data_IF_925383828016
#
_entry.id   IF_925383828016
#
_cell.length_a   1.000
_cell.length_b   1.000
_cell.length_c   1.000
_cell.angle_alpha   90.00
_cell.angle_beta   90.00
_cell.angle_gamma   90.00
#
_symmetry.space_group_name_H-M   'P 1'
#
loop_
_entity.id
_entity.type
_entity.pdbx_description
1 polymer ?
#
# COMPACT_ATOMS: atom_id res chain seq x y z
N UNK A 1 -8.98 -14.48 26.79
CA UNK A 1 -10.20 -12.91 26.49
C UNK A 1 -9.51 -13.12 25.30
N UNK A 2 -10.50 -12.73 24.21
CA UNK A 2 -9.99 -12.69 22.63
C UNK A 2 -9.06 -11.85 21.90
N UNK A 3 -8.03 -11.70 21.35
CA UNK A 3 -7.12 -10.89 21.08
C UNK A 3 -7.41 -10.07 19.78
N UNK A 4 -7.39 -8.83 19.10
CA UNK A 4 -7.35 -8.54 17.93
C UNK A 4 -6.03 -8.74 17.83
N UNK A 5 -5.55 -9.67 16.68
CA UNK A 5 -4.31 -9.66 15.62
C UNK A 5 -4.39 -8.88 14.56
N UNK A 6 -5.23 -8.87 13.79
CA UNK A 6 -4.75 -8.23 12.03
C UNK A 6 -6.65 -7.56 12.44
N UNK A 7 -6.05 -6.16 12.11
CA UNK A 7 -7.35 -5.01 11.56
C UNK A 7 -7.46 -4.92 10.34
N UNK A 8 -9.05 -5.63 9.81
CA UNK A 8 -9.31 -5.47 7.93
C UNK A 8 -8.79 -4.42 7.38
N UNK A 9 -9.19 -3.08 7.92
CA UNK A 9 -9.04 -1.61 7.36
C UNK A 9 -7.66 -1.63 6.34
N UNK A 10 -8.17 -1.77 5.53
CA UNK A 10 -7.32 -1.59 3.82
C UNK A 10 -6.67 -2.88 3.82
N UNK A 11 -6.96 -4.27 4.70
CA UNK A 11 -6.18 -5.29 4.50
C UNK A 11 -7.02 -6.08 3.32
N UNK A 12 -6.53 -5.79 1.60
CA UNK A 12 -6.82 -6.69 1.02
C UNK A 12 -7.43 -8.26 0.81
N UNK A 13 -8.09 -8.75 -0.02
CA UNK A 13 -8.88 -9.94 0.16
C UNK A 13 -7.48 -11.16 0.07
N UNK A 14 -6.61 -11.03 -1.16
CA UNK A 14 -5.80 -12.21 -1.14
C UNK A 14 -4.96 -12.24 0.09
N UNK A 15 -4.57 -11.29 1.06
CA UNK A 15 -3.46 -11.10 2.27
C UNK A 15 -4.29 -11.78 3.28
N UNK A 16 -5.52 -11.55 3.25
CA UNK A 16 -6.66 -12.10 4.46
C UNK A 16 -6.86 -13.51 4.12
N UNK A 17 -6.50 -14.09 3.22
CA UNK A 17 -6.86 -15.67 2.69
C UNK A 17 -5.36 -15.58 2.68
N UNK A 18 -4.44 -15.59 2.81
CA UNK A 18 -2.74 -16.12 3.50
C UNK A 18 -2.64 -16.02 4.84
N UNK A 19 -3.56 -15.19 5.93
CA UNK A 19 -3.35 -14.92 6.87
C UNK A 19 -4.47 -15.78 7.48
N UNK A 20 -5.73 -16.33 6.47
CA UNK A 20 -6.25 -17.38 7.24
C UNK A 20 -5.53 -18.86 7.16
N UNK A 21 -4.95 -18.89 6.03
CA UNK A 21 -3.79 -20.26 5.43
C UNK A 21 -2.56 -20.31 6.54
N UNK A 22 -2.15 -19.20 7.00
CA UNK A 22 -1.10 -19.42 8.08
C UNK A 22 -1.85 -19.61 8.93
N UNK A 23 -2.32 -18.64 9.65
CA UNK A 23 -3.33 -19.19 10.70
C UNK A 23 -3.69 -20.93 11.23
N UNK A 24 -3.77 -21.27 10.11
CA UNK A 24 -4.66 -22.56 10.03
C UNK A 24 -3.66 -23.58 10.04
N UNK A 25 -2.48 -23.39 9.41
CA UNK A 25 -2.12 -24.44 9.10
C UNK A 25 -0.78 -24.11 10.58
N UNK A 26 -1.10 -23.62 11.13
CA UNK A 26 -0.25 -23.00 12.52
C UNK A 26 -1.22 -23.81 13.91
N UNK A 27 -2.35 -24.49 13.66
CA UNK A 27 -3.48 -24.77 14.13
C UNK A 27 -3.90 -23.69 15.37
N UNK A 28 -3.53 -22.64 15.19
CA UNK A 28 -4.21 -21.41 15.98
C UNK A 28 -5.96 -20.88 15.60
N UNK A 29 -6.50 -20.90 16.76
CA UNK A 29 -7.51 -20.97 17.03
C UNK A 29 -8.17 -19.15 16.48
N UNK A 30 -8.90 -19.08 15.54
CA UNK A 30 -9.41 -17.17 15.69
C UNK A 30 -10.92 -17.52 15.03
N UNK A 31 -10.94 -15.98 14.71
CA UNK A 31 -12.32 -15.39 14.52
C UNK A 31 -12.52 -14.65 14.20
N UNK A 32 -13.41 -14.09 12.67
CA UNK A 32 -13.60 -12.69 12.48
C UNK A 32 -14.96 -12.63 12.54
N UNK A 33 -14.39 -10.68 12.68
CA UNK A 33 -15.69 -10.09 12.62
C UNK A 33 -15.76 -8.93 10.90
N UNK A 34 -17.09 -8.93 10.40
CA UNK A 34 -17.21 -8.59 9.36
C UNK A 34 -17.67 -7.05 9.83
N UNK A 35 -16.72 -6.64 8.45
CA UNK A 35 -17.00 -5.03 8.39
C UNK A 35 -18.55 -4.65 8.98
N UNK A 36 -18.82 -3.58 8.88
CA UNK A 36 -19.92 -2.78 9.15
C UNK A 36 -20.90 -2.09 8.00
N UNK A 37 -22.24 -2.32 7.70
CA UNK A 37 -22.44 -1.60 6.39
C UNK A 37 -22.21 -0.73 6.52
N UNK A 38 -21.85 0.76 7.38
CA UNK A 38 -21.20 1.97 7.32
C UNK A 38 -19.89 2.03 7.15
N UNK A 39 -19.34 1.29 6.73
CA UNK A 39 -17.63 1.01 6.75
C UNK A 39 -16.91 1.79 8.02
N UNK A 40 -17.69 1.99 8.98
CA UNK A 40 -16.94 2.83 10.02
C UNK A 40 -16.17 1.51 11.18
N UNK A 41 -16.85 0.46 10.96
CA UNK A 41 -15.75 -0.92 11.44
C UNK A 41 -15.24 -1.85 10.09
N UNK A 42 -14.42 -1.83 9.96
CA UNK A 42 -13.35 -2.98 9.07
C UNK A 42 -13.53 -4.00 8.97
N UNK A 43 -13.92 -4.78 10.06
CA UNK A 43 -13.97 -6.17 11.09
C UNK A 43 -12.15 -6.50 11.09
N UNK A 44 -11.86 -7.77 12.07
CA UNK A 44 -10.84 -8.04 12.13
C UNK A 44 -10.72 -9.11 12.54
N UNK A 45 -9.48 -10.23 12.24
CA UNK A 45 -9.11 -11.22 13.14
C UNK A 45 -8.89 -11.13 14.63
N UNK A 46 -9.61 -12.13 15.16
CA UNK A 46 -8.91 -12.26 16.41
C UNK A 46 -8.68 -13.60 17.02
N UNK A 47 -8.00 -13.88 17.89
CA UNK A 47 -7.33 -14.79 18.62
C UNK A 47 -8.46 -15.28 19.60
N UNK A 48 -8.71 -16.78 19.72
CA UNK A 48 -9.60 -16.94 20.71
C UNK A 48 -8.72 -17.02 22.28
N UNK A 49 -7.40 -17.83 22.12
CA UNK A 49 -6.46 -18.15 23.48
C UNK A 49 -5.64 -16.76 23.30
N UNK A 50 -4.97 -16.35 24.50
CA UNK A 50 -4.28 -15.22 24.69
C UNK A 50 -2.96 -15.97 24.47
N UNK A 51 -3.12 -17.32 25.29
CA UNK A 51 -1.48 -18.23 24.92
C UNK A 51 -1.02 -18.12 23.18
N UNK A 52 -1.91 -18.20 22.23
CA UNK A 52 -1.51 -18.70 21.30
C UNK A 52 -1.01 -16.84 20.71
N UNK A 53 -1.65 -15.78 21.14
CA UNK A 53 -1.22 -14.63 20.53
C UNK A 53 0.20 -14.10 20.67
N UNK A 54 1.41 -14.46 20.77
CA UNK A 54 2.63 -14.45 20.63
C UNK A 54 3.09 -14.90 19.64
N UNK A 55 2.54 -16.88 19.54
CA UNK A 55 3.02 -17.22 18.79
C UNK A 55 2.51 -17.01 16.90
N UNK A 56 1.22 -16.40 17.35
CA UNK A 56 0.39 -15.24 15.79
C UNK A 56 0.85 -14.65 15.22
N UNK A 57 1.47 -13.47 16.55
CA UNK A 57 2.17 -12.35 15.89
C UNK A 57 3.45 -12.39 15.24
N UNK A 58 3.95 -13.41 15.78
CA UNK A 58 5.73 -13.69 15.36
C UNK A 58 5.38 -14.91 14.16
N UNK A 59 4.54 -15.14 13.78
CA UNK A 59 4.17 -16.13 12.16
C UNK A 59 3.71 -14.55 11.43
N UNK A 60 3.06 -14.01 11.68
CA UNK A 60 2.98 -12.93 11.29
C UNK A 60 3.38 -11.80 11.17
N UNK A 61 4.58 -11.69 11.46
CA UNK A 61 6.04 -10.43 11.81
C UNK A 61 6.76 -11.77 9.90
N UNK A 62 7.39 -13.00 10.48
CA UNK A 62 7.56 -13.45 9.42
C UNK A 62 6.97 -13.56 8.06
N UNK A 63 5.64 -13.81 8.04
CA UNK A 63 4.66 -13.82 6.66
C UNK A 63 5.10 -11.95 6.31
N UNK A 64 5.01 -10.92 7.00
CA UNK A 64 5.07 -9.86 6.80
C UNK A 64 6.65 -9.39 5.82
N UNK A 65 7.59 -9.65 6.70
CA UNK A 65 8.81 -10.06 6.29
C UNK A 65 8.71 -10.42 5.05
N UNK A 66 8.64 -11.52 5.03
CA UNK A 66 8.55 -12.36 3.57
C UNK A 66 8.20 -11.43 2.19
N UNK A 67 6.70 -10.85 2.33
CA UNK A 67 6.40 -10.27 1.70
C UNK A 67 6.56 -9.00 1.33
N UNK A 68 7.37 -8.30 2.07
CA UNK A 68 8.34 -7.15 1.96
C UNK A 68 9.56 -7.44 1.17
N UNK A 69 9.92 -8.66 1.72
CA UNK A 69 11.23 -9.16 0.72
C UNK A 69 10.68 -9.19 -0.64
N UNK A 70 9.86 -9.99 -1.23
CA UNK A 70 8.97 -10.08 -2.72
C UNK A 70 8.74 -8.94 -3.10
N UNK A 71 8.11 -8.10 -2.37
CA UNK A 71 7.67 -6.54 -3.17
C UNK A 71 8.90 -5.91 -3.78
N UNK A 72 9.75 -5.83 -2.88
CA UNK A 72 11.56 -5.54 -2.96
C UNK A 72 12.24 -5.91 -4.23
N UNK A 73 11.82 -7.27 -3.98
CA UNK A 73 12.46 -8.12 -5.23
C UNK A 73 11.50 -7.94 -6.53
N UNK A 74 10.84 -7.73 -7.03
CA UNK A 74 9.58 -7.30 -7.71
C UNK A 74 10.00 -5.90 -8.00
N UNK A 75 10.12 -5.43 -7.19
CA UNK A 75 10.57 -3.91 -7.69
C UNK A 75 11.78 -3.76 -8.35
N UNK A 76 12.86 -4.55 -7.79
CA UNK A 76 14.13 -4.50 -8.20
C UNK A 76 14.33 -5.64 -9.43
N UNK A 77 13.49 -6.03 -10.03
CA UNK A 77 13.15 -6.64 -11.04
C UNK A 77 12.48 -5.53 -12.21
N UNK A 78 11.56 -4.86 -11.91
CA UNK A 78 11.11 -4.10 -12.65
C UNK A 78 11.89 -2.79 -13.11
N UNK A 79 12.82 -1.99 -11.88
CA UNK A 79 14.00 -1.49 -12.09
C UNK A 79 14.82 -2.03 -13.21
N UNK A 80 15.26 -3.39 -13.14
CA UNK A 80 16.26 -4.09 -14.15
C UNK A 80 16.25 -4.15 -15.39
N UNK A 81 14.49 -4.55 -15.46
CA UNK A 81 13.69 -4.96 -16.69
C UNK A 81 13.50 -3.36 -17.35
N UNK A 82 13.64 -2.22 -17.08
CA UNK A 82 13.34 -0.91 -17.32
C UNK A 82 11.35 -0.02 -17.62
N UNK A 83 11.03 -1.48 -16.65
CA UNK A 83 9.16 -1.56 -16.93
C UNK A 83 9.07 -0.94 -15.54
N UNK A 84 9.57 -0.47 -14.74
CA UNK A 84 9.26 0.56 -13.07
C UNK A 84 8.84 1.74 -14.11
N UNK A 85 7.53 2.05 -13.80
CA UNK A 85 7.19 3.74 -14.17
C UNK A 85 7.76 4.42 -13.33
N UNK A 86 8.72 4.65 -14.01
CA UNK A 86 9.57 5.77 -13.20
C UNK A 86 9.55 7.39 -14.22
N UNK A 87 9.60 8.50 -13.73
CA UNK A 87 9.79 9.85 -14.67
C UNK A 87 10.85 9.52 -15.75
N UNK A 88 11.65 8.94 -15.80
CA UNK A 88 12.62 8.33 -17.00
C UNK A 88 11.72 7.72 -17.90
N UNK A 89 11.16 6.96 -17.61
CA UNK A 89 10.31 5.79 -18.71
C UNK A 89 9.04 6.84 -19.19
N UNK A 90 8.15 7.74 -18.71
CA UNK A 90 7.45 8.29 -19.39
C UNK A 90 8.25 9.72 -20.12
N UNK A 91 9.33 10.03 -20.00
CA UNK A 91 10.26 10.94 -21.13
C UNK A 91 10.64 9.88 -21.69
N UNK A 92 11.15 9.42 -21.79
CA UNK A 92 11.51 8.00 -23.34
C UNK A 92 10.44 7.64 -23.92
N UNK A 93 9.28 7.51 -23.26
CA UNK A 93 7.68 6.47 -23.69
C UNK A 93 7.10 7.81 -24.64
N UNK A 94 6.73 8.91 -24.44
CA UNK A 94 5.92 10.05 -24.58
C UNK A 94 6.58 11.23 -24.21
N UNK A 95 7.96 11.78 -24.99
CA UNK A 95 8.88 12.82 -24.94
C UNK A 95 7.70 14.36 -25.25
N UNK A 96 6.90 13.97 -26.07
CA UNK A 96 6.24 15.25 -25.99
C UNK A 96 5.01 15.87 -25.46
N UNK A 97 4.64 14.95 -24.50
CA UNK A 97 2.98 15.14 -23.69
C UNK A 97 4.41 15.79 -22.32
N UNK A 98 5.17 15.18 -21.92
CA UNK A 98 5.88 16.00 -21.23
C UNK A 98 6.80 16.85 -21.10
N UNK A 99 7.28 17.54 -22.33
CA UNK A 99 7.39 18.89 -22.62
C UNK A 99 6.09 19.68 -22.86
N UNK A 100 4.94 19.51 -23.15
CA UNK A 100 3.41 20.34 -23.24
C UNK A 100 3.36 20.55 -21.76
N UNK A 101 3.32 19.43 -20.96
CA UNK A 101 2.83 19.60 -19.58
C UNK A 101 3.97 20.82 -19.28
N UNK A 102 4.95 20.72 -19.47
CA UNK A 102 6.13 21.45 -18.55
C UNK A 102 5.99 23.06 -19.08
N UNK A 103 5.54 22.89 -20.26
CA UNK A 103 5.32 24.43 -20.87
C UNK A 103 3.93 24.70 -20.55
N UNK A 104 2.45 24.16 -20.21
CA UNK A 104 1.69 24.81 -19.31
C UNK A 104 2.23 24.90 -18.23
N UNK A 105 2.78 24.16 -17.52
CA UNK A 105 3.25 24.75 -15.93
C UNK A 105 4.08 25.63 -15.82
N UNK A 106 5.27 25.98 -16.80
CA UNK A 106 5.81 27.25 -17.03
C UNK A 106 4.65 28.71 -17.00
N UNK A 107 3.80 28.15 -18.28
CA UNK A 107 2.99 29.21 -18.90
C UNK A 107 2.16 30.16 -17.67
N UNK A 108 1.48 28.96 -16.53
CA UNK A 108 0.45 29.33 -15.87
C UNK A 108 1.89 30.43 -14.58
N UNK A 109 2.84 29.12 -14.62
CA UNK A 109 3.32 30.31 -13.00
C UNK A 109 4.25 31.42 -13.56
N UNK A 110 4.22 31.87 -14.90
CA UNK A 110 4.63 33.13 -15.46
C UNK A 110 3.24 33.97 -15.48
N UNK A 111 2.36 33.64 -15.72
CA UNK A 111 1.32 34.24 -15.76
C UNK A 111 0.52 34.86 -14.17
N UNK A 112 1.15 33.89 -13.27
CA UNK A 112 1.00 34.26 -11.68
C UNK A 112 2.02 35.15 -11.50
N UNK A 113 3.15 34.81 -11.59
CA UNK A 113 4.15 35.93 -11.07
C UNK A 113 3.99 37.37 -12.05
N UNK A 114 3.79 37.08 -13.03
CA UNK A 114 3.27 38.73 -13.82
C UNK A 114 2.15 39.31 -13.40
N UNK A 115 1.00 38.58 -12.88
CA UNK A 115 -0.26 39.31 -11.94
C UNK A 115 0.94 40.32 -10.64
N UNK A 116 1.46 39.21 -10.35
CA UNK A 116 1.74 39.97 -9.34
C UNK A 116 3.00 41.08 -9.37
N UNK A 117 4.10 40.93 -10.11
CA UNK A 117 4.57 42.32 -10.38
C UNK A 117 3.88 43.19 -10.84
N UNK A 118 2.75 43.14 -11.65
CA UNK A 118 1.66 44.15 -12.18
C UNK A 118 0.66 44.30 -11.15
N UNK A 119 0.58 44.05 -10.17
CA UNK A 119 -0.21 44.58 -8.82
C UNK A 119 0.81 44.93 -7.61
N UNK A 120 2.12 44.97 -8.08
CA UNK A 120 2.44 45.72 -7.09
C UNK A 120 3.41 46.62 -7.52
N UNK A 121 3.10 47.73 -8.01
CA UNK A 121 3.29 48.76 -9.06
C UNK A 121 2.03 49.96 -8.63
#
# INVERSE_FOLDING_TARGET
MAKLLLNLRHVPDDELAEVRALLDAARIDYYETRPGTFGISAGGVWLREDAEQARAKALLADYQAQRGERARAERAAALRDGSAETFATLLRRRPLFVLATLLGMLLIASLVLLSFFLLRG
#
